data_IF_892838710838
#
_entry.id   IF_892838710838
#
_cell.length_a   1.000
_cell.length_b   1.000
_cell.length_c   1.000
_cell.angle_alpha   90.00
_cell.angle_beta   90.00
_cell.angle_gamma   90.00
#
_symmetry.space_group_name_H-M   'P 1'
#
loop_
_entity.id
_entity.type
_entity.pdbx_description
1 polymer ?
#
# COMPACT_ATOMS: atom_id res chain seq x y z
N UNK A 1 -29.51 29.31 1.75
CA UNK A 1 -28.87 28.27 2.74
C UNK A 1 -28.80 28.36 3.98
N UNK A 2 -27.84 29.19 4.26
CA UNK A 2 -27.53 29.71 5.34
C UNK A 2 -28.80 30.18 6.63
N UNK A 3 -29.40 31.15 5.97
CA UNK A 3 -31.12 31.52 6.62
C UNK A 3 -31.51 30.19 7.38
N UNK A 4 -31.71 28.85 6.85
CA UNK A 4 -32.81 27.76 7.02
C UNK A 4 -31.92 27.07 7.85
N UNK A 5 -30.45 27.16 8.06
CA UNK A 5 -29.58 26.48 8.96
C UNK A 5 -29.81 27.44 10.12
N UNK A 6 -29.95 28.26 10.47
CA UNK A 6 -29.73 29.69 11.63
C UNK A 6 -31.50 29.35 11.90
N UNK A 7 -32.22 29.27 11.46
CA UNK A 7 -33.74 28.77 11.65
C UNK A 7 -33.66 27.41 12.76
N UNK A 8 -33.10 26.66 11.75
CA UNK A 8 -32.98 25.30 12.59
C UNK A 8 -32.47 25.25 13.83
N UNK A 9 -31.45 26.08 14.00
CA UNK A 9 -30.45 26.23 15.04
C UNK A 9 -31.35 27.07 16.25
N UNK A 10 -32.03 27.33 15.78
CA UNK A 10 -33.34 28.40 17.00
C UNK A 10 -33.65 27.86 17.36
N UNK A 11 -34.45 27.11 16.38
CA UNK A 11 -35.46 26.18 16.63
C UNK A 11 -35.15 24.84 17.94
N UNK A 12 -33.88 24.33 17.38
CA UNK A 12 -33.35 23.40 17.77
C UNK A 12 -32.79 23.74 19.81
N UNK A 13 -32.44 24.92 19.67
CA UNK A 13 -31.98 25.37 21.18
C UNK A 13 -32.83 25.59 22.11
N UNK A 14 -34.26 26.39 21.38
CA UNK A 14 -35.73 26.41 21.86
C UNK A 14 -36.22 24.82 22.37
N UNK A 15 -36.39 23.73 22.17
CA UNK A 15 -36.30 22.78 22.02
C UNK A 15 -35.31 21.51 22.83
N UNK A 16 -34.32 21.56 22.61
CA UNK A 16 -33.48 20.70 23.14
C UNK A 16 -33.12 21.06 24.50
N UNK A 17 -33.98 20.83 25.80
CA UNK A 17 -33.37 21.36 27.04
C UNK A 17 -32.26 20.00 27.10
N UNK A 18 -31.09 20.79 27.74
CA UNK A 18 -29.54 19.71 27.97
C UNK A 18 -30.18 19.10 29.29
N UNK A 19 -30.69 17.89 29.28
CA UNK A 19 -30.46 16.81 30.64
C UNK A 19 -29.66 17.03 31.11
N UNK A 20 -29.36 17.96 32.43
CA UNK A 20 -28.46 18.51 33.31
C UNK A 20 -27.52 17.10 34.18
N UNK A 21 -27.10 16.12 33.04
CA UNK A 21 -26.04 15.43 33.80
C UNK A 21 -24.58 16.20 33.15
N UNK A 22 -23.82 16.78 33.61
CA UNK A 22 -22.24 17.08 33.49
C UNK A 22 -21.65 16.35 33.22
N UNK A 23 -21.95 15.49 32.73
CA UNK A 23 -20.76 14.05 32.29
C UNK A 23 -19.90 15.03 32.14
N UNK A 24 -18.78 14.56 32.48
CA UNK A 24 -17.19 14.84 31.30
C UNK A 24 -17.89 14.46 30.02
N UNK A 25 -17.82 15.30 28.93
CA UNK A 25 -18.23 15.03 27.59
C UNK A 25 -16.81 14.36 26.79
N UNK A 26 -16.15 13.24 27.25
CA UNK A 26 -15.39 12.80 26.37
C UNK A 26 -14.90 12.82 25.13
N UNK A 27 -16.45 12.35 24.47
CA UNK A 27 -16.47 13.00 23.14
C UNK A 27 -16.31 14.05 22.53
N UNK A 28 -16.63 15.41 23.09
CA UNK A 28 -16.37 16.38 22.72
C UNK A 28 -15.31 16.82 23.01
N UNK A 29 -14.49 16.31 23.64
CA UNK A 29 -12.93 16.86 24.61
C UNK A 29 -12.06 16.19 23.16
N UNK A 30 -12.46 15.10 22.91
CA UNK A 30 -11.08 13.89 21.90
C UNK A 30 -11.58 14.77 20.40
N UNK A 31 -13.06 14.93 19.95
CA UNK A 31 -13.20 16.24 18.80
C UNK A 31 -12.58 17.05 18.46
N UNK A 32 -12.65 18.02 19.88
CA UNK A 32 -11.94 18.88 19.72
C UNK A 32 -10.65 18.99 19.68
N UNK A 33 -9.84 17.98 20.52
CA UNK A 33 -8.12 17.79 19.79
C UNK A 33 -7.99 17.34 18.53
N UNK A 34 -8.87 16.16 17.95
CA UNK A 34 -8.95 15.89 16.60
C UNK A 34 -9.67 16.55 15.56
N UNK A 35 -10.05 17.36 15.83
CA UNK A 35 -10.69 18.43 14.71
C UNK A 35 -9.78 19.87 14.43
N UNK A 36 -9.25 20.12 15.82
CA UNK A 36 -8.25 21.20 15.89
C UNK A 36 -7.08 21.49 14.82
N UNK A 37 -7.00 22.37 13.72
CA UNK A 37 -6.31 22.24 12.61
C UNK A 37 -4.63 21.75 13.55
N UNK A 38 -4.40 22.70 14.27
CA UNK A 38 -2.86 22.83 15.02
C UNK A 38 -2.38 21.18 15.32
N UNK A 39 -3.26 20.40 15.94
CA UNK A 39 -3.18 19.42 16.78
C UNK A 39 -3.53 17.84 15.87
N UNK A 40 -4.47 18.34 15.12
CA UNK A 40 -5.34 17.38 14.26
C UNK A 40 -4.54 16.26 13.46
N UNK A 41 -3.54 17.50 12.68
CA UNK A 41 -2.71 17.13 11.59
C UNK A 41 -2.08 16.40 12.06
N UNK A 42 -1.10 17.00 12.93
CA UNK A 42 -0.03 15.83 14.17
C UNK A 42 -0.25 14.80 14.20
N UNK A 43 -1.49 14.99 15.14
CA UNK A 43 -1.80 13.19 15.89
C UNK A 43 -2.24 12.30 14.49
N UNK A 44 -2.84 12.95 13.34
CA UNK A 44 -3.56 11.98 12.06
C UNK A 44 -1.77 10.93 11.40
N UNK A 45 -1.20 12.08 11.47
CA UNK A 45 0.32 11.38 10.78
C UNK A 45 1.11 10.35 12.23
N UNK A 46 0.63 10.78 13.52
CA UNK A 46 1.40 10.22 14.69
C UNK A 46 0.66 8.92 14.51
N UNK A 47 -0.57 8.90 14.45
CA UNK A 47 -1.94 7.35 14.34
C UNK A 47 -1.28 6.70 13.33
N UNK A 48 -1.04 7.35 11.80
CA UNK A 48 -0.88 6.54 10.90
C UNK A 48 0.65 6.35 10.75
N UNK A 49 1.64 6.75 11.29
CA UNK A 49 3.40 6.21 11.75
C UNK A 49 3.17 5.45 13.23
N UNK A 50 2.15 4.92 13.54
CA UNK A 50 1.85 4.19 14.29
C UNK A 50 1.79 2.92 14.15
N UNK A 51 0.38 2.94 13.45
CA UNK A 51 -0.43 1.62 12.51
C UNK A 51 1.34 1.10 11.35
N UNK A 52 1.76 1.98 10.99
CA UNK A 52 2.58 1.38 10.65
C UNK A 52 4.16 0.64 10.73
N UNK A 53 4.43 1.38 11.69
CA UNK A 53 5.00 1.21 12.76
C UNK A 53 5.00 -0.18 13.19
N UNK A 54 3.97 -0.32 13.81
CA UNK A 54 2.97 -1.51 14.19
C UNK A 54 3.26 -2.98 13.19
N UNK A 55 2.74 -2.44 11.83
CA UNK A 55 2.71 -3.68 11.02
C UNK A 55 4.15 -4.30 10.37
N UNK A 56 5.21 -3.20 10.03
CA UNK A 56 6.18 -3.06 9.87
C UNK A 56 6.82 -3.80 10.73
N UNK A 57 6.90 -3.69 12.16
CA UNK A 57 7.45 -4.73 13.20
C UNK A 57 6.91 -6.23 13.28
N UNK A 58 5.49 -5.49 13.58
CA UNK A 58 4.68 -7.21 13.77
C UNK A 58 4.59 -8.36 12.63
N UNK A 59 5.04 -7.55 11.59
CA UNK A 59 5.01 -8.65 10.26
C UNK A 59 6.15 -9.10 10.13
N UNK A 60 7.39 -8.78 10.67
CA UNK A 60 8.86 -9.08 10.05
C UNK A 60 8.82 -10.44 10.42
N UNK A 61 9.02 -10.89 11.91
CA UNK A 61 8.83 -12.51 12.21
C UNK A 61 7.75 -13.76 11.67
N UNK A 62 6.83 -13.44 11.31
CA UNK A 62 5.70 -14.11 10.69
C UNK A 62 5.84 -14.10 9.34
N UNK A 63 6.63 -13.29 9.11
CA UNK A 63 6.80 -13.16 7.13
C UNK A 63 7.97 -13.97 7.29
N UNK A 64 9.20 -13.89 8.30
CA UNK A 64 10.44 -15.38 7.75
C UNK A 64 10.18 -16.56 8.22
N UNK A 65 8.71 -16.58 9.11
CA UNK A 65 8.76 -17.69 9.55
C UNK A 65 7.95 -18.46 8.51
N UNK A 66 6.67 -17.82 7.73
CA UNK A 66 5.96 -18.17 6.10
C UNK A 66 7.08 -18.56 5.51
N UNK A 67 8.22 -17.61 5.32
CA UNK A 67 9.76 -17.59 4.02
C UNK A 67 9.97 -19.43 4.34
N UNK A 68 10.21 -19.15 5.73
CA UNK A 68 11.45 -20.50 5.93
C UNK A 68 10.32 -22.13 5.78
N UNK A 69 9.21 -21.84 6.05
CA UNK A 69 8.13 -22.89 6.02
C UNK A 69 7.91 -23.47 4.49
N UNK A 70 7.57 -22.32 3.86
CA UNK A 70 7.16 -22.52 2.50
C UNK A 70 8.00 -22.55 1.61
N UNK A 71 9.72 -22.17 1.49
CA UNK A 71 10.89 -22.98 0.87
C UNK A 71 11.59 -23.97 1.72
N UNK A 72 11.21 -24.59 2.59
CA UNK A 72 11.49 -25.50 3.29
C UNK A 72 10.64 -27.32 2.03
N UNK A 73 9.12 -26.16 1.54
CA UNK A 73 8.36 -27.78 0.93
C UNK A 73 8.76 -27.30 -0.62
N UNK A 74 9.06 -26.58 -0.64
CA UNK A 74 9.72 -26.13 -2.22
C UNK A 74 11.12 -26.76 -2.14
N UNK A 75 12.22 -27.50 -1.11
CA UNK A 75 13.52 -28.05 -1.07
C UNK A 75 13.18 -29.44 -1.42
N UNK A 76 12.06 -29.29 -0.29
CA UNK A 76 11.25 -31.16 -0.58
C UNK A 76 10.78 -31.59 -1.60
N UNK A 77 9.59 -30.73 -2.13
CA UNK A 77 9.26 -30.99 -3.39
C UNK A 77 10.29 -31.14 -4.65
N UNK A 78 10.95 -30.59 -5.16
CA UNK A 78 11.81 -30.13 -5.68
C UNK A 78 12.44 -31.75 -5.76
N UNK A 79 13.37 -31.76 -4.80
CA UNK A 79 13.82 -33.24 -4.45
C UNK A 79 13.25 -34.53 -4.99
N UNK A 80 12.23 -34.48 -4.39
CA UNK A 80 11.26 -35.86 -4.26
C UNK A 80 11.07 -35.58 -5.81
N UNK A 81 10.56 -34.72 -6.73
CA UNK A 81 9.99 -34.66 -8.21
C UNK A 81 11.97 -34.94 -9.44
N UNK A 82 12.65 -34.71 -8.55
CA UNK A 82 13.78 -35.18 -9.04
C UNK A 82 14.23 -36.59 -8.75
N UNK A 83 14.45 -37.11 -7.66
CA UNK A 83 14.02 -38.65 -7.53
C UNK A 83 13.30 -39.94 -8.77
N UNK A 84 11.72 -39.02 -8.93
CA UNK A 84 11.08 -39.64 -9.48
C UNK A 84 11.29 -39.77 -10.92
N UNK A 85 12.26 -39.04 -11.49
CA UNK A 85 12.94 -38.82 -12.68
C UNK A 85 12.56 -37.91 -13.42
N UNK A 86 11.66 -36.91 -13.27
CA UNK A 86 10.76 -35.94 -13.95
C UNK A 86 12.25 -35.21 -14.37
N UNK A 87 12.35 -34.67 -15.73
CA UNK A 87 12.81 -33.43 -16.73
C UNK A 87 13.36 -32.00 -15.84
N UNK A 88 14.74 -32.43 -15.29
CA UNK A 88 14.83 -30.97 -14.32
C UNK A 88 14.33 -29.61 -15.00
N UNK A 89 13.93 -29.36 -16.51
CA UNK A 89 13.41 -28.19 -16.77
C UNK A 89 12.15 -28.07 -16.36
N UNK A 90 10.81 -29.19 -16.23
CA UNK A 90 9.75 -28.85 -15.50
C UNK A 90 9.83 -28.94 -13.94
N UNK A 91 10.90 -29.66 -13.46
CA UNK A 91 10.92 -29.31 -12.14
C UNK A 91 11.23 -27.91 -11.53
N UNK A 92 12.16 -27.43 -12.58
CA UNK A 92 12.65 -25.84 -12.29
C UNK A 92 11.62 -25.07 -12.44
N UNK A 93 10.97 -24.89 -13.50
CA UNK A 93 9.80 -24.13 -14.54
C UNK A 93 8.40 -24.05 -12.97
N UNK A 94 8.11 -25.79 -12.79
CA UNK A 94 6.95 -25.94 -11.27
C UNK A 94 7.20 -24.91 -10.31
N UNK A 95 8.73 -25.95 -9.37
CA UNK A 95 9.13 -25.64 -8.08
C UNK A 95 10.11 -24.05 -8.33
N UNK A 96 10.58 -23.66 -8.37
CA UNK A 96 11.61 -22.87 -8.62
C UNK A 96 11.15 -21.75 -9.32
N UNK A 97 10.06 -21.36 -10.44
CA UNK A 97 9.38 -20.55 -11.20
C UNK A 97 8.42 -20.50 -10.75
N UNK A 98 7.18 -21.01 -10.72
CA UNK A 98 5.58 -21.19 -10.13
C UNK A 98 5.40 -21.19 -8.50
N UNK A 99 5.67 -21.86 -8.00
CA UNK A 99 5.95 -22.32 -6.64
C UNK A 99 6.40 -21.16 -6.13
N UNK A 100 7.86 -21.05 -6.38
CA UNK A 100 8.80 -19.84 -6.00
C UNK A 100 8.07 -18.41 -5.51
N UNK A 101 7.37 -18.35 -7.16
CA UNK A 101 6.41 -17.17 -7.21
C UNK A 101 5.89 -16.65 -6.35
N UNK A 102 5.01 -18.08 -5.64
CA UNK A 102 3.62 -18.10 -5.25
C UNK A 102 4.20 -17.86 -3.53
N UNK A 103 5.22 -18.63 -3.42
CA UNK A 103 5.87 -18.37 -1.66
C UNK A 103 6.40 -16.87 -1.23
N UNK A 104 6.98 -16.34 -2.13
CA UNK A 104 7.37 -15.23 -2.32
C UNK A 104 6.20 -13.99 -2.04
N UNK A 105 5.45 -14.21 -2.92
CA UNK A 105 4.59 -13.19 -2.63
C UNK A 105 3.23 -13.28 -1.34
N UNK A 106 2.88 -14.82 -1.23
CA UNK A 106 2.27 -15.17 0.05
C UNK A 106 3.23 -14.48 1.48
N UNK A 107 4.77 -15.16 1.64
CA UNK A 107 5.77 -14.66 2.89
C UNK A 107 5.18 -13.06 2.86
N UNK A 108 5.24 -12.03 1.39
CA UNK A 108 5.79 -10.87 1.46
C UNK A 108 4.49 -10.07 2.24
N UNK A 109 3.33 -10.15 1.35
CA UNK A 109 1.93 -10.11 1.62
C UNK A 109 1.30 -10.50 2.72
N UNK A 110 0.92 -11.62 3.01
CA UNK A 110 -0.10 -11.86 3.83
C UNK A 110 0.49 -11.19 5.50
N UNK A 111 1.66 -11.70 6.19
CA UNK A 111 1.76 -10.72 7.51
C UNK A 111 1.72 -9.35 7.58
N UNK A 112 2.39 -9.18 7.00
CA UNK A 112 1.67 -7.44 6.76
C UNK A 112 0.24 -6.81 6.46
N UNK A 113 -0.76 -7.79 5.44
CA UNK A 113 -2.01 -7.41 5.90
C UNK A 113 -3.12 -7.59 6.67
N UNK A 114 -2.16 -9.40 7.46
CA UNK A 114 -2.92 -9.56 8.38
C UNK A 114 -2.91 -8.41 9.53
N UNK A 115 -1.82 -8.10 9.97
CA UNK A 115 -1.89 -7.08 10.73
C UNK A 115 -2.79 -5.40 10.39
N UNK A 116 -2.23 -4.85 9.24
CA UNK A 116 -2.68 -3.74 8.83
C UNK A 116 -4.16 -3.43 8.90
N UNK A 117 -4.78 -4.83 8.45
CA UNK A 117 -6.41 -4.70 7.95
C UNK A 117 -7.21 -4.63 9.46
N UNK A 118 -6.35 -5.23 10.34
CA UNK A 118 -7.46 -5.08 12.02
C UNK A 118 -7.23 -3.75 11.88
N UNK A 119 -6.24 -3.33 11.87
CA UNK A 119 -5.51 -2.16 12.95
C UNK A 119 -6.92 -0.67 12.33
N UNK A 120 -6.86 -0.78 10.56
CA UNK A 120 -7.12 0.07 9.89
C UNK A 120 -8.66 0.05 10.32
N UNK A 121 -9.66 -0.83 10.18
CA UNK A 121 -10.79 -1.07 10.80
C UNK A 121 -11.69 -0.68 11.80
N UNK A 122 -10.55 -1.49 12.54
CA UNK A 122 -10.21 -0.64 14.11
C UNK A 122 -10.69 1.23 14.30
N UNK A 123 -9.54 1.46 13.58
CA UNK A 123 -9.69 3.34 13.42
C UNK A 123 -10.90 3.60 12.85
N UNK A 124 -11.37 2.82 11.66
CA UNK A 124 -12.98 3.30 10.58
C UNK A 124 -14.09 2.80 11.89
N UNK A 125 -14.00 1.78 12.66
CA UNK A 125 -15.21 1.24 13.24
C UNK A 125 -15.38 2.74 14.83
N UNK A 126 -13.96 2.76 15.17
CA UNK A 126 -13.86 4.01 16.37
C UNK A 126 -14.63 4.96 15.63
N UNK A 127 -14.61 5.56 14.23
CA UNK A 127 -14.98 6.77 13.83
C UNK A 127 -13.93 7.69 13.75
N UNK A 128 -12.31 7.09 13.79
CA UNK A 128 -11.50 8.24 13.56
C UNK A 128 -11.30 8.38 12.22
N UNK A 129 -11.47 7.29 10.98
CA UNK A 129 -11.47 7.88 9.67
C UNK A 129 -12.39 9.31 9.32
N UNK A 130 -13.44 9.30 9.38
CA UNK A 130 -14.50 10.38 9.31
C UNK A 130 -13.42 12.01 10.04
N UNK A 131 -13.10 11.89 11.01
CA UNK A 131 -12.40 13.34 11.52
C UNK A 131 -11.18 12.93 10.84
N UNK A 132 -10.44 12.32 10.34
CA UNK A 132 -9.27 12.10 9.42
C UNK A 132 -9.58 13.42 7.87
N UNK A 133 -10.73 12.68 7.54
CA UNK A 133 -11.56 13.50 6.05
C UNK A 133 -11.89 14.97 6.23
N UNK A 134 -12.02 14.85 7.45
CA UNK A 134 -12.94 16.28 7.85
C UNK A 134 -11.60 17.31 8.21
N UNK A 135 -10.62 16.87 8.53
CA UNK A 135 -9.58 17.65 8.44
C UNK A 135 -8.54 17.94 7.38
N UNK A 136 -9.15 17.06 6.28
CA UNK A 136 -8.03 17.32 4.99
C UNK A 136 -9.44 18.11 4.17
N UNK A 137 -10.67 18.05 4.36
CA UNK A 137 -11.44 18.61 3.75
C UNK A 137 -11.21 19.87 3.11
N UNK A 138 -10.12 21.06 4.12
CA UNK A 138 -10.06 22.32 3.88
C UNK A 138 -9.05 22.05 2.54
N UNK A 139 -8.24 21.24 2.50
CA UNK A 139 -6.74 20.76 1.47
C UNK A 139 -7.49 20.75 0.11
N UNK A 140 -8.57 18.99 0.56
CA UNK A 140 -8.88 19.17 -0.80
C UNK A 140 -10.13 19.96 -1.82
N UNK A 141 -10.68 20.93 -0.74
CA UNK A 141 -11.83 21.67 -1.13
C UNK A 141 -10.73 22.82 -1.54
N UNK A 142 -9.55 23.38 -1.40
CA UNK A 142 -8.83 24.01 -2.20
C UNK A 142 -8.21 23.27 -3.63
N UNK A 143 -7.87 22.34 -3.25
CA UNK A 143 -7.96 21.26 -4.79
C UNK A 143 -9.30 20.77 -5.61
N UNK A 144 -10.49 21.58 -5.56
CA UNK A 144 -11.09 21.41 -6.64
C UNK A 144 -11.93 20.08 -6.28
N UNK A 145 -12.31 19.95 -4.79
CA UNK A 145 -12.71 18.10 -4.60
C UNK A 145 -13.38 18.23 -2.95
N UNK A 146 -14.08 17.21 -2.13
CA UNK A 146 -14.22 17.36 -0.88
C UNK A 146 -13.79 16.27 -0.58
N UNK A 147 -14.34 16.21 0.70
CA UNK A 147 -14.01 15.38 1.91
C UNK A 147 -14.16 13.70 2.11
N UNK A 148 -14.71 13.45 0.68
CA UNK A 148 -15.25 12.14 0.64
C UNK A 148 -14.19 11.67 -0.41
N UNK A 149 -13.06 12.35 -0.96
CA UNK A 149 -11.89 11.80 -1.58
C UNK A 149 -10.86 11.61 -0.39
N UNK A 150 -10.68 12.40 0.57
CA UNK A 150 -9.39 12.18 1.73
C UNK A 150 -9.87 10.75 2.26
N UNK A 151 -10.97 10.19 2.00
CA UNK A 151 -11.52 8.95 2.88
C UNK A 151 -11.00 7.74 1.79
N UNK A 152 -10.96 8.14 0.58
CA UNK A 152 -10.72 7.18 -0.50
C UNK A 152 -9.24 7.22 -0.22
N UNK A 153 -8.81 8.14 -0.53
CA UNK A 153 -7.12 8.01 -0.72
C UNK A 153 -6.73 7.38 0.72
N UNK A 154 -6.90 7.99 2.02
CA UNK A 154 -6.54 6.92 3.40
C UNK A 154 -6.82 5.37 3.26
N UNK A 155 -8.01 4.86 2.49
CA UNK A 155 -7.90 3.73 2.07
C UNK A 155 -7.12 3.07 1.06
N UNK A 156 -6.34 3.82 0.49
CA UNK A 156 -5.73 3.99 -0.72
C UNK A 156 -4.15 3.08 0.14
N UNK A 157 -3.80 3.86 1.08
CA UNK A 157 -2.83 3.84 2.13
C UNK A 157 -2.95 2.01 2.43
N UNK A 158 -3.41 1.48 2.89
CA UNK A 158 -4.17 0.70 3.04
C UNK A 158 -3.74 -0.61 1.75
N UNK A 159 -4.59 -0.38 0.49
CA UNK A 159 -4.71 -1.48 -0.77
C UNK A 159 -5.14 -0.63 -1.71
N UNK A 160 -4.36 0.62 -2.66
CA UNK A 160 -4.54 0.70 -3.75
C UNK A 160 -6.41 0.41 -4.18
N UNK A 161 -6.17 -0.88 -4.45
CA UNK A 161 -7.50 -1.33 -4.99
C UNK A 161 -8.72 -1.62 -4.23
N UNK A 162 -8.63 -1.31 -2.54
CA UNK A 162 -9.41 -1.13 -2.00
C UNK A 162 -10.38 1.02 -1.66
N UNK A 163 -8.86 1.14 -1.82
CA UNK A 163 -9.04 2.94 -2.10
C UNK A 163 -9.82 3.11 -3.50
N UNK A 164 -9.74 2.58 -4.39
CA UNK A 164 -10.58 2.70 -5.65
C UNK A 164 -11.74 2.19 -5.85
N UNK A 165 -12.04 1.19 -4.88
CA UNK A 165 -13.70 0.53 -4.79
C UNK A 165 -13.85 1.93 -4.20
N UNK A 166 -13.26 2.07 -2.90
CA UNK A 166 -14.27 2.54 -1.80
C UNK A 166 -14.31 4.44 -2.86
N UNK A 167 -14.32 4.54 -3.68
CA UNK A 167 -14.55 5.67 -4.85
C UNK A 167 -15.96 5.67 -5.35
N UNK A 168 -16.67 4.66 -5.38
CA UNK A 168 -17.67 4.20 -4.97
C UNK A 168 -19.04 5.61 -4.27
N UNK A 169 -18.44 5.75 -3.03
CA UNK A 169 -18.97 6.44 -2.26
C UNK A 169 -18.91 8.14 -2.51
N UNK A 170 -18.80 8.33 -3.89
CA UNK A 170 -18.89 9.74 -4.45
C UNK A 170 -19.51 9.59 -5.41
N UNK A 171 -20.46 10.30 -5.39
CA UNK A 171 -21.80 10.28 -6.22
C UNK A 171 -21.17 11.00 -7.90
N UNK A 172 -20.42 11.85 -7.51
CA UNK A 172 -20.60 13.00 -9.48
C UNK A 172 -18.97 11.74 -10.00
N UNK A 173 -19.73 10.94 -10.96
CA UNK A 173 -18.72 10.13 -12.49
C UNK A 173 -17.57 10.88 -12.27
N UNK A 174 -17.33 12.38 -12.85
CA UNK A 174 -15.95 12.88 -12.97
C UNK A 174 -15.08 12.95 -11.63
N UNK A 175 -15.88 13.69 -10.11
CA UNK A 175 -15.68 13.25 -9.05
C UNK A 175 -14.43 12.14 -9.14
N UNK A 176 -15.26 10.98 -9.33
CA UNK A 176 -15.01 9.80 -8.89
C UNK A 176 -13.98 9.28 -9.98
N UNK A 177 -14.12 9.63 -10.71
CA UNK A 177 -12.41 9.47 -12.22
C UNK A 177 -11.39 9.99 -11.53
N UNK A 178 -11.64 11.54 -11.26
CA UNK A 178 -10.10 12.16 -10.70
C UNK A 178 -9.53 11.22 -9.27
N UNK A 179 -10.80 10.89 -8.58
CA UNK A 179 -10.62 10.24 -7.24
C UNK A 179 -9.66 8.77 -7.38
N UNK A 180 -10.27 7.83 -8.69
CA UNK A 180 -9.49 6.61 -8.97
C UNK A 180 -7.72 7.31 -9.35
N UNK A 181 -8.01 8.16 -10.59
CA UNK A 181 -6.66 8.51 -10.92
C UNK A 181 -5.87 8.97 -9.74
N UNK A 182 -5.90 9.94 -8.77
CA UNK A 182 -5.27 10.56 -7.72
C UNK A 182 -4.55 9.38 -6.50
N UNK A 183 -5.68 8.07 -6.72
CA UNK A 183 -5.60 7.34 -5.44
C UNK A 183 -4.29 6.43 -5.90
N UNK A 184 -3.89 6.81 -6.96
CA UNK A 184 -2.72 5.80 -7.49
C UNK A 184 -1.36 6.17 -6.87
N UNK A 185 -1.55 7.48 -6.22
CA UNK A 185 0.14 8.54 -5.69
C UNK A 185 -0.11 7.82 -4.45
N UNK A 186 -1.20 7.46 -3.75
CA UNK A 186 -0.82 6.99 -2.57
C UNK A 186 0.08 5.84 -2.82
N UNK A 187 1.08 5.64 -1.62
CA UNK A 187 1.73 4.63 -1.57
C UNK A 187 1.21 3.23 -0.57
N UNK A 188 0.82 2.39 -1.22
CA UNK A 188 -0.55 1.47 -0.24
C UNK A 188 0.85 0.35 0.16
N UNK A 189 0.11 -0.42 1.12
CA UNK A 189 0.86 -1.68 2.22
C UNK A 189 2.23 -2.28 1.36
N UNK A 190 1.51 -2.64 -0.33
CA UNK A 190 2.53 -3.56 -0.99
C UNK A 190 3.63 -3.18 -1.69
N UNK A 191 3.77 -1.52 -1.81
CA UNK A 191 4.86 -0.94 -2.30
C UNK A 191 5.59 -0.53 -0.82
N UNK A 192 5.37 -0.64 0.55
CA UNK A 192 6.02 -0.49 1.72
C UNK A 192 7.94 -1.25 1.64
N UNK A 193 8.04 -2.48 1.60
CA UNK A 193 8.74 -3.33 1.28
C UNK A 193 9.65 -3.22 0.48
N UNK A 194 9.35 -2.61 -0.48
CA UNK A 194 10.58 -1.94 -1.60
C UNK A 194 11.00 -0.69 -1.10
N UNK A 195 9.87 0.53 -0.53
CA UNK A 195 10.14 1.50 -0.66
C UNK A 195 11.50 1.64 0.85
N UNK A 196 11.33 0.56 1.76
CA UNK A 196 12.11 0.28 3.14
C UNK A 196 13.22 0.01 2.34
N UNK A 197 13.51 -0.96 1.42
CA UNK A 197 14.66 -1.53 1.04
C UNK A 197 15.25 -0.36 0.43
N UNK A 198 14.71 0.40 -0.68
CA UNK A 198 15.40 1.25 -1.29
C UNK A 198 15.78 2.63 -0.01
N UNK A 199 15.21 2.94 0.77
CA UNK A 199 15.59 3.75 1.73
C UNK A 199 16.46 2.82 3.06
N UNK A 200 16.63 1.99 2.82
CA UNK A 200 17.73 1.90 3.88
C UNK A 200 19.25 1.36 3.22
N UNK A 201 18.95 0.82 1.64
CA UNK A 201 20.23 1.06 1.07
C UNK A 201 20.57 2.02 -0.15
N UNK A 202 19.72 3.14 -0.28
CA UNK A 202 20.51 4.35 -0.57
C UNK A 202 20.17 5.26 0.61
N UNK A 203 19.60 5.80 1.35
CA UNK A 203 19.44 6.62 2.24
C UNK A 203 20.39 6.12 3.59
N UNK A 204 19.87 5.20 4.28
CA UNK A 204 20.35 4.87 5.88
C UNK A 204 21.60 4.43 5.85
N UNK A 205 22.42 3.68 4.25
CA UNK A 205 23.71 3.49 4.61
C UNK A 205 24.78 4.72 4.56
N UNK A 206 24.14 5.41 4.71
CA UNK A 206 25.51 7.21 4.73
C UNK A 206 25.49 7.21 6.45
N UNK A 207 24.20 6.45 6.73
CA UNK A 207 24.34 6.99 8.36
C UNK A 207 24.82 5.64 9.40
N UNK A 208 25.28 5.98 11.00
CA UNK A 208 25.15 5.01 12.10
C UNK A 208 24.61 3.85 11.81
N UNK A 209 25.01 2.89 12.56
CA UNK A 209 23.54 1.83 12.75
C UNK A 209 22.53 2.07 13.24
N UNK A 210 22.80 2.81 14.36
CA UNK A 210 21.68 3.57 16.02
C UNK A 210 20.83 4.41 14.36
N UNK A 211 21.29 4.97 13.27
CA UNK A 211 20.13 6.01 13.01
C UNK A 211 19.26 5.45 11.70
N UNK A 212 20.16 4.21 11.26
CA UNK A 212 19.50 3.97 10.10
C UNK A 212 17.91 3.40 10.20
N UNK A 213 17.53 3.09 11.17
CA UNK A 213 16.06 2.58 11.05
C UNK A 213 15.24 4.03 11.21
N UNK A 214 15.73 4.74 11.97
CA UNK A 214 15.23 6.22 12.33
C UNK A 214 15.22 7.33 10.66
N UNK A 215 16.26 6.97 10.30
CA UNK A 215 16.23 7.67 8.73
C UNK A 215 15.58 6.89 7.82
N UNK A 216 15.32 5.51 8.03
CA UNK A 216 14.50 4.84 6.71
C UNK A 216 13.34 5.34 7.28
N UNK A 217 12.69 4.69 8.33
CA UNK A 217 11.29 5.74 8.91
C UNK A 217 11.12 7.15 8.26
N UNK A 218 11.67 7.87 8.92
CA UNK A 218 11.50 9.66 8.18
C UNK A 218 11.43 9.52 6.88
N UNK A 219 12.57 9.10 5.65
CA UNK A 219 12.24 8.97 4.37
C UNK A 219 11.03 8.25 3.93
N UNK A 220 9.98 7.26 4.62
CA UNK A 220 8.97 6.80 4.10
C UNK A 220 7.87 7.65 4.40
N UNK A 221 8.32 8.75 5.30
CA UNK A 221 7.02 9.70 5.78
C UNK A 221 7.31 10.71 4.85
N UNK A 222 8.55 11.38 4.30
CA UNK A 222 8.71 12.05 3.26
C UNK A 222 8.23 11.86 2.04
N UNK A 223 8.35 10.47 1.59
CA UNK A 223 7.93 9.89 0.23
C UNK A 223 6.09 10.01 0.50
N UNK A 224 5.49 9.64 1.60
CA UNK A 224 4.46 9.53 2.09
C UNK A 224 3.60 10.66 1.38
N UNK A 225 4.52 12.10 1.97
CA UNK A 225 3.75 13.42 2.09
C UNK A 225 3.98 13.90 0.54
N UNK A 226 4.93 13.36 0.05
CA UNK A 226 5.83 13.80 -1.27
C UNK A 226 4.05 13.29 -2.59
N UNK A 227 4.18 12.20 -1.91
CA UNK A 227 2.43 11.81 -2.67
C UNK A 227 1.38 12.42 -2.25
N UNK A 228 0.92 12.67 -1.40
CA UNK A 228 -0.24 13.42 -0.65
C UNK A 228 0.04 14.63 -1.85
N UNK A 229 0.98 15.25 -2.10
CA UNK A 229 1.21 16.70 -3.12
C UNK A 229 0.97 16.44 -4.20
N UNK A 230 1.95 15.57 -4.66
CA UNK A 230 1.42 14.96 -6.36
C UNK A 230 -0.32 14.53 -6.53
N UNK A 231 -0.49 13.86 -5.58
CA UNK A 231 -2.38 13.20 -5.10
C UNK A 231 -3.23 15.17 -5.52
N UNK A 232 -2.72 16.34 -4.08
CA UNK A 232 -3.47 17.50 -4.34
C UNK A 232 -2.90 18.17 -5.88
N UNK A 233 -1.66 18.24 -6.37
CA UNK A 233 -1.55 18.95 -7.51
C UNK A 233 -2.19 18.47 -8.59
N UNK A 234 -2.16 17.18 -8.84
CA UNK A 234 -2.93 16.45 -9.85
C UNK A 234 -4.40 16.56 -9.84
N UNK A 235 -5.14 16.32 -8.55
CA UNK A 235 -6.14 16.75 -8.10
C UNK A 235 -6.64 17.92 -9.03
N UNK A 236 -6.16 19.67 -8.60
CA UNK A 236 -6.14 20.92 -9.19
C UNK A 236 -6.44 20.47 -10.70
N UNK A 237 -5.24 20.23 -11.08
CA UNK A 237 -4.42 20.20 -12.53
C UNK A 237 -6.23 19.58 -13.51
N UNK A 238 -6.47 18.68 -13.16
CA UNK A 238 -7.54 17.64 -13.13
C UNK A 238 -8.72 18.67 -13.16
N UNK A 239 -9.38 18.94 -12.19
CA UNK A 239 -10.77 19.63 -11.95
C UNK A 239 -10.50 20.76 -12.77
N UNK A 240 -9.01 21.67 -13.09
CA UNK A 240 -9.50 23.03 -13.52
C UNK A 240 -8.97 22.48 -14.81
N UNK A 241 -8.63 21.73 -15.51
CA UNK A 241 -8.55 21.35 -17.16
C UNK A 241 -9.19 20.86 -17.83
N UNK A 242 -9.24 19.27 -17.41
CA UNK A 242 -10.07 18.28 -18.35
C UNK A 242 -11.17 18.24 -17.98
N UNK A 243 -11.42 18.13 -16.65
CA UNK A 243 -12.73 17.54 -15.88
C UNK A 243 -13.38 18.71 -15.08
N UNK A 244 -13.82 19.74 -15.65
CA UNK A 244 -14.49 21.08 -15.42
C UNK A 244 -16.06 20.09 -15.13
N UNK A 245 -16.56 20.23 -13.61
CA UNK A 245 -17.75 20.31 -13.36
C UNK A 245 -18.23 21.02 -12.22
N UNK A 246 -19.40 20.92 -11.91
CA UNK A 246 -19.94 21.49 -10.10
C UNK A 246 -18.89 20.84 -9.38
N UNK A 247 -18.68 21.02 -8.52
CA UNK A 247 -18.52 20.28 -7.35
C UNK A 247 -19.75 20.11 -6.68
N UNK A 248 -19.61 18.95 -5.97
CA UNK A 248 -20.74 18.01 -5.31
C UNK A 248 -20.78 19.03 -4.36
N UNK A 249 -21.91 19.71 -3.36
CA UNK A 249 -21.73 19.94 -2.10
C UNK A 249 -22.39 18.98 -1.16
N UNK A 250 -21.16 18.43 -0.77
CA UNK A 250 -21.01 17.88 0.37
C UNK A 250 -21.00 18.35 2.30
N UNK A 251 -21.97 17.74 3.08
CA UNK A 251 -21.87 17.92 4.27
C UNK A 251 -21.62 17.08 5.08
N UNK A 252 -20.40 16.54 5.58
CA UNK A 252 -19.58 15.34 6.54
C UNK A 252 -20.53 15.51 7.88
N UNK A 253 -21.20 14.69 7.74
CA UNK A 253 -21.54 14.58 9.53
C UNK A 253 -20.46 13.35 10.18
N UNK A 254 -20.00 14.04 11.27
CA UNK A 254 -19.37 12.94 12.11
C UNK A 254 -20.35 12.01 12.85
N UNK A 255 -19.97 10.71 12.93
CA UNK A 255 -20.46 9.82 13.30
C UNK A 255 -19.76 9.73 14.94
N UNK A 256 -20.90 9.18 15.63
CA UNK A 256 -20.39 9.49 17.11
C UNK A 256 -19.59 7.99 17.46
N UNK A 257 -18.80 8.53 18.22
CA UNK A 257 -17.49 6.86 18.61
C UNK A 257 -18.36 5.58 18.85
N UNK A 258 -18.02 5.20 18.56
CA UNK A 258 -18.65 3.61 18.96
C UNK A 258 -17.50 2.14 19.51
N UNK A 259 -18.16 1.90 20.18
CA UNK A 259 -16.77 0.73 20.77
C UNK A 259 -16.96 -0.20 19.55
N UNK A 260 -15.32 -0.45 19.37
CA UNK A 260 -15.13 -1.56 17.91
C UNK A 260 -15.43 -2.99 18.85
N UNK A 261 -16.50 -3.77 17.99
CA UNK A 261 -16.28 -5.26 18.14
C UNK A 261 -15.36 -6.03 17.39
N UNK A 262 -14.19 -6.03 18.31
CA UNK A 262 -12.65 -6.54 18.04
C UNK A 262 -12.38 -8.42 17.48
N UNK A 263 -13.73 -8.64 18.18
CA UNK A 263 -13.94 -10.48 17.60
C UNK A 263 -14.50 -10.13 16.22
N UNK A 264 -15.54 -9.67 15.61
CA UNK A 264 -15.81 -9.01 14.73
C UNK A 264 -15.10 -8.71 13.32
N UNK A 265 -14.19 -7.46 13.94
CA UNK A 265 -13.22 -6.58 12.90
C UNK A 265 -12.42 -7.89 13.08
N UNK A 266 -11.73 -8.40 13.82
CA UNK A 266 -10.20 -10.02 13.31
C UNK A 266 -10.75 -10.86 12.06
N UNK A 267 -12.04 -11.21 12.24
CA UNK A 267 -12.86 -12.08 11.47
C UNK A 267 -13.37 -11.72 10.20
N UNK A 268 -13.60 -10.43 9.83
CA UNK A 268 -14.30 -10.33 8.83
C UNK A 268 -12.96 -9.66 7.91
N UNK A 269 -11.64 -8.99 8.55
CA UNK A 269 -10.59 -8.08 8.03
C UNK A 269 -9.58 -9.35 7.87
N UNK A 270 -9.73 -10.30 8.62
CA UNK A 270 -8.96 -11.70 8.10
C UNK A 270 -9.12 -12.57 7.12
N UNK A 271 -10.33 -12.56 6.76
CA UNK A 271 -10.89 -14.11 6.23
C UNK A 271 -11.61 -13.17 4.86
N UNK A 272 -12.46 -12.38 5.02
CA UNK A 272 -12.89 -11.29 4.09
C UNK A 272 -11.95 -10.48 3.02
N UNK A 273 -10.91 -9.72 3.72
CA UNK A 273 -10.25 -9.20 3.29
C UNK A 273 -9.06 -9.46 2.82
N UNK A 274 -8.09 -10.02 3.90
CA UNK A 274 -6.45 -10.56 4.02
C UNK A 274 -6.61 -11.59 2.40
N UNK A 275 -7.64 -12.22 3.12
CA UNK A 275 -7.47 -14.10 2.52
C UNK A 275 -7.90 -13.53 1.06
N UNK A 276 -8.83 -12.70 0.38
CA UNK A 276 -9.73 -12.16 -0.77
C UNK A 276 -8.40 -11.61 -1.91
N UNK A 277 -7.68 -10.68 -0.62
CA UNK A 277 -6.88 -9.98 -1.70
C UNK A 277 -4.99 -11.18 -1.75
N UNK A 278 -5.11 -11.31 -1.21
CA UNK A 278 -4.25 -13.31 -1.46
C UNK A 278 -4.71 -13.48 -2.09
N UNK A 279 -5.49 -14.36 -2.49
CA UNK A 279 -5.93 -14.73 -3.31
C UNK A 279 -5.71 -14.67 -4.96
N UNK A 280 -6.18 -13.16 -4.82
CA UNK A 280 -6.07 -12.57 -6.17
C UNK A 280 -4.45 -11.94 -6.73
N UNK A 281 -4.05 -11.66 -5.78
CA UNK A 281 -2.32 -11.74 -6.04
C UNK A 281 -1.50 -12.82 -6.08
N UNK A 282 -1.94 -14.29 -5.78
CA UNK A 282 -1.50 -15.54 -6.32
C UNK A 282 -2.02 -15.61 -7.50
N UNK A 283 -3.20 -15.08 -8.00
CA UNK A 283 -3.56 -15.39 -9.36
C UNK A 283 -2.71 -14.60 -10.49
N UNK A 284 -2.11 -13.96 -9.73
CA UNK A 284 -1.33 -12.88 -11.00
C UNK A 284 0.21 -13.29 -10.42
N UNK A 285 0.61 -13.82 -9.47
CA UNK A 285 1.87 -14.34 -8.99
C UNK A 285 2.62 -15.72 -9.87
N UNK A 286 1.42 -16.29 -9.89
CA UNK A 286 1.97 -17.39 -10.09
C UNK A 286 2.11 -17.64 -12.04
N UNK A 287 1.62 -16.84 -12.74
CA UNK A 287 2.14 -17.14 -14.20
C UNK A 287 3.38 -15.78 -13.86
N UNK A 288 3.13 -14.62 -13.18
CA UNK A 288 4.38 -14.07 -13.39
C UNK A 288 5.57 -14.66 -12.95
N UNK A 289 5.77 -15.46 -11.76
CA UNK A 289 7.18 -16.52 -11.56
C UNK A 289 7.64 -17.32 -12.28
N UNK A 290 6.49 -17.72 -13.33
CA UNK A 290 6.50 -18.85 -14.28
C UNK A 290 7.46 -18.19 -15.42
N UNK A 291 6.61 -17.03 -15.88
CA UNK A 291 7.21 -16.07 -16.95
C UNK A 291 9.11 -15.72 -16.68
N UNK A 292 9.11 -15.08 -15.54
CA UNK A 292 10.22 -15.09 -15.27
C UNK A 292 11.21 -16.05 -14.91
N UNK A 293 10.78 -17.07 -15.11
CA UNK A 293 11.75 -18.36 -14.37
C UNK A 293 12.13 -18.45 -15.94
N UNK A 294 11.56 -18.95 -16.85
CA UNK A 294 11.94 -18.58 -18.44
C UNK A 294 12.55 -17.60 -18.72
N UNK A 295 12.71 -16.31 -18.68
CA UNK A 295 13.15 -15.61 -19.18
C UNK A 295 14.38 -15.69 -18.72
N UNK A 296 14.63 -16.04 -17.49
CA UNK A 296 15.82 -15.79 -17.05
C UNK A 296 17.02 -17.45 -16.88
N UNK A 297 16.08 -18.87 -17.41
CA UNK A 297 16.52 -20.10 -17.70
C UNK A 297 16.92 -20.33 -19.56
N UNK A 298 15.81 -19.58 -19.90
CA UNK A 298 16.47 -19.58 -21.63
C UNK A 298 17.55 -18.92 -21.79
N UNK A 299 18.55 -19.62 -22.44
CA UNK A 299 19.53 -18.73 -23.00
C UNK A 299 19.90 -18.76 -24.68
N UNK A 300 19.88 -17.71 -25.18
CA UNK A 300 20.00 -17.23 -26.61
C UNK A 300 21.76 -17.07 -26.85
N UNK A 301 22.75 -18.17 -27.22
CA UNK A 301 24.32 -17.23 -27.60
C UNK A 301 24.80 -17.23 -25.81
N UNK A 302 24.54 -18.02 -24.91
CA UNK A 302 24.85 -17.90 -23.74
C UNK A 302 24.14 -16.67 -22.96
N UNK A 303 23.81 -15.98 -23.30
CA UNK A 303 23.28 -14.41 -22.55
C UNK A 303 21.41 -14.91 -22.24
N UNK A 304 20.95 -14.88 -21.08
CA UNK A 304 19.64 -15.11 -20.91
C UNK A 304 18.46 -14.11 -21.46
N UNK A 305 17.52 -14.77 -21.92
CA UNK A 305 16.45 -14.29 -22.75
C UNK A 305 15.71 -12.51 -22.03
N UNK A 306 15.94 -12.93 -20.57
CA UNK A 306 16.15 -11.72 -19.94
C UNK A 306 16.81 -10.36 -20.05
N UNK A 307 18.07 -11.03 -20.28
CA UNK A 307 19.13 -9.82 -20.55
C UNK A 307 19.24 -9.20 -21.72
N UNK A 308 18.72 -9.95 -23.33
CA UNK A 308 18.42 -9.88 -24.84
C UNK A 308 17.41 -8.91 -24.39
N UNK A 309 16.58 -9.20 -23.81
CA UNK A 309 15.05 -7.86 -23.71
C UNK A 309 15.17 -6.83 -22.98
N UNK A 310 16.03 -6.58 -22.08
CA UNK A 310 16.32 -5.92 -21.15
C UNK A 310 17.65 -4.81 -22.35
N UNK A 311 18.29 -5.48 -22.67
CA UNK A 311 19.11 -4.76 -23.61
C UNK A 311 18.18 -4.45 -24.73
N UNK A 312 17.51 -5.15 -25.59
CA UNK A 312 16.48 -4.29 -26.83
C UNK A 312 15.41 -2.57 -25.92
N UNK A 313 14.72 -3.05 -24.87
CA UNK A 313 14.47 -1.85 -24.20
C UNK A 313 15.28 -1.03 -23.78
N UNK A 314 16.61 -1.05 -23.14
CA UNK A 314 17.96 -0.07 -23.14
C UNK A 314 17.81 1.31 -23.47
N UNK A 315 17.78 1.53 -24.97
CA UNK A 315 17.08 2.72 -25.85
C UNK A 315 15.67 3.28 -25.19
N UNK A 316 15.09 2.97 -25.08
CA UNK A 316 13.78 3.63 -24.63
C UNK A 316 14.13 3.91 -22.81
N UNK A 317 14.89 3.25 -21.92
CA UNK A 317 15.44 3.24 -20.61
C UNK A 317 16.05 4.40 -20.65
N UNK A 318 16.91 4.59 -21.45
CA UNK A 318 17.71 5.72 -21.32
C UNK A 318 17.16 7.12 -21.52
N UNK A 319 16.53 6.86 -22.59
CA UNK A 319 15.06 8.35 -23.19
C UNK A 319 14.80 9.09 -21.71
N UNK A 320 14.38 7.82 -20.65
CA UNK A 320 13.76 8.19 -19.44
C UNK A 320 14.83 8.07 -18.22
N UNK A 321 15.77 8.05 -18.91
CA UNK A 321 17.54 7.98 -17.41
C UNK A 321 17.08 6.88 -16.57
N UNK A 322 16.16 5.34 -17.02
CA UNK A 322 15.95 4.20 -16.46
C UNK A 322 17.16 3.15 -17.03
N UNK A 323 17.35 2.15 -16.31
CA UNK A 323 17.98 1.30 -17.09
C UNK A 323 16.91 0.08 -17.98
N UNK A 324 17.58 -0.11 -19.24
CA UNK A 324 16.53 -1.98 -19.35
C UNK A 324 15.97 -2.56 -18.62
N UNK A 325 16.56 -2.98 -17.62
CA UNK A 325 16.54 -4.19 -16.89
C UNK A 325 15.66 -3.09 -15.52
N UNK A 326 15.26 -2.12 -15.10
CA UNK A 326 14.52 -1.81 -14.82
C UNK A 326 13.17 -1.98 -15.21
N UNK A 327 13.38 -1.54 -16.48
CA UNK A 327 11.96 -1.07 -17.31
C UNK A 327 11.10 -2.65 -17.23
N UNK A 328 12.36 -3.66 -17.81
CA UNK A 328 11.76 -4.77 -17.73
C UNK A 328 11.27 -5.34 -16.88
N UNK A 329 11.69 -4.91 -15.70
CA UNK A 329 11.16 -5.07 -14.02
C UNK A 329 9.44 -4.89 -13.83
N UNK A 330 9.47 -3.40 -14.27
CA UNK A 330 8.44 -2.89 -14.21
C UNK A 330 7.47 -3.24 -14.95
N UNK A 331 7.60 -3.74 -16.60
CA UNK A 331 6.80 -4.47 -17.11
C UNK A 331 6.06 -5.89 -16.73
N UNK A 332 7.13 -6.79 -16.14
CA UNK A 332 6.62 -7.45 -15.64
C UNK A 332 6.24 -7.54 -14.29
N UNK A 333 6.40 -6.57 -13.16
CA UNK A 333 5.80 -6.05 -12.28
C UNK A 333 4.36 -5.78 -12.51
N UNK A 334 3.84 -5.25 -13.40
CA UNK A 334 2.29 -4.61 -13.91
C UNK A 334 1.45 -5.07 -12.56
N UNK A 335 1.73 -6.95 -12.97
CA UNK A 335 0.46 -7.26 -12.03
C UNK A 335 0.65 -7.76 -10.75
N UNK A 336 1.62 -7.54 -10.19
CA UNK A 336 2.18 -7.52 -9.09
C UNK A 336 3.63 -7.08 -8.62
N UNK A 337 3.29 -5.25 -8.10
CA UNK A 337 4.44 -4.57 -7.80
C UNK A 337 5.71 -5.29 -6.82
N UNK A 338 4.82 -6.63 -6.34
CA UNK A 338 6.41 -7.19 -4.96
C UNK A 338 7.39 -8.16 -5.74
N UNK A 339 7.07 -8.22 -7.47
CA UNK A 339 8.06 -9.76 -7.47
C UNK A 339 9.14 -8.42 -8.84
N UNK A 340 8.91 -6.97 -8.16
CA UNK A 340 9.58 -6.16 -8.99
C UNK A 340 11.41 -6.16 -8.68
N UNK A 341 11.57 -6.25 -7.25
CA UNK A 341 12.41 -6.23 -6.57
C UNK A 341 13.44 -7.41 -7.03
N UNK A 342 12.75 -9.13 -6.80
CA UNK A 342 13.38 -9.92 -7.12
C UNK A 342 13.67 -10.44 -9.08
N UNK A 343 12.91 -9.47 -9.51
CA UNK A 343 12.84 -9.83 -11.37
C UNK A 343 14.55 -8.87 -11.23
N UNK A 344 14.78 -7.63 -10.99
CA UNK A 344 15.74 -6.68 -10.82
C UNK A 344 17.17 -7.86 -10.37
N UNK A 345 17.14 -8.45 -9.38
CA UNK A 345 17.90 -9.10 -8.84
C UNK A 345 18.37 -9.81 -9.79
N UNK A 346 17.47 -11.19 -10.32
CA UNK A 346 17.55 -12.19 -11.02
C UNK A 346 18.63 -11.38 -12.29
N UNK A 347 17.75 -10.45 -13.15
CA UNK A 347 18.74 -10.15 -14.41
C UNK A 347 20.09 -9.53 -14.27
N UNK A 348 20.27 -8.28 -13.13
CA UNK A 348 21.05 -7.67 -12.60
C UNK A 348 22.78 -9.26 -12.39
N UNK A 349 22.49 -10.26 -11.19
CA UNK A 349 22.96 -11.18 -10.98
C UNK A 349 23.23 -12.20 -12.09
N UNK A 350 22.46 -12.59 -13.18
CA UNK A 350 22.57 -13.03 -14.44
C UNK A 350 21.77 -14.44 -13.07
N UNK A 351 21.28 -14.90 -12.28
CA UNK A 351 20.82 -15.74 -11.42
C UNK A 351 19.71 -16.15 -11.83
N UNK A 352 20.11 -17.69 -12.37
CA UNK A 352 18.16 -18.69 -12.80
C UNK A 352 16.92 -18.88 -11.58
N UNK A 353 17.39 -18.11 -10.59
CA UNK A 353 16.33 -18.54 -9.70
C UNK A 353 16.35 -16.70 -8.45
N UNK A 354 15.39 -16.46 -8.34
CA UNK A 354 14.37 -15.51 -7.45
C UNK A 354 15.45 -15.81 -6.39
N UNK A 355 16.40 -14.97 -6.04
CA UNK A 355 17.40 -15.33 -4.68
C UNK A 355 16.81 -14.74 -3.26
N UNK A 356 16.53 -15.02 -2.42
CA UNK A 356 16.26 -13.80 -1.14
C UNK A 356 17.56 -12.99 -1.57
N UNK A 357 16.46 -11.71 -0.99
CA UNK A 357 16.89 -10.65 -0.60
C UNK A 357 18.02 -10.73 0.56
N UNK A 358 19.60 -11.08 0.17
CA UNK A 358 20.67 -11.13 1.11
C UNK A 358 20.15 -10.47 1.94
N UNK A 359 20.74 -10.77 3.52
CA UNK A 359 20.46 -9.62 4.40
C UNK A 359 21.27 -8.75 4.56
N UNK A 360 20.97 -7.53 4.54
CA UNK A 360 21.62 -6.37 4.20
C UNK A 360 23.66 -6.20 4.33
N UNK A 361 23.72 -7.02 4.65
CA UNK A 361 25.08 -6.90 5.38
C UNK A 361 26.03 -7.82 3.92
N UNK A 362 25.34 -8.14 2.93
CA UNK A 362 26.06 -9.01 2.08
C UNK A 362 25.99 -7.58 0.58
N UNK A 363 25.12 -6.91 0.41
CA UNK A 363 25.04 -5.95 -0.14
C UNK A 363 25.91 -4.61 -0.17
N UNK A 364 26.87 -4.39 0.63
CA UNK A 364 27.72 -3.80 0.79
C UNK A 364 29.06 -4.21 0.34
N UNK A 365 28.86 -5.24 -0.20
CA UNK A 365 30.78 -5.99 -0.79
C UNK A 365 30.50 -5.83 -2.00
N UNK A 366 29.13 -5.43 -2.86
CA UNK A 366 29.36 -4.80 -4.79
C UNK A 366 28.68 -3.57 -4.56
#
# INVERSE_FOLDING_TARGET
MQSIYQYAETIARSVVKPTGARCWNWEGWLDRLLTLPAFGLPTMLLVLAAVFWLTITGANYPSQLIARGLFWIEDIGSTWFTQVGIPWWLVGFLWHGVYRGLAWVVSVMLPPMAIFFPCFIILEDLGYLPRVAFNLDWLFKKAGSHGKQALTMTMGYGCNAAGVIATRVIDSPLERLIAILTNNFAPCNGRFPTLIMLTSVFVAASFSAALTSLVAAGSIVIIVVIGILFALVTLALLSHTLLKGEASAFTLELPSYRKPNVGRILYTSLIGRSIFVLLRAIQTAVPAGGVIWILGNLSLGGVSLAQHIATMLNPLGVLIRLDGVILLAYVIAIPANEIAVPTMLIVYMGSSMMTDVPSLGNLRAC
#
